data_IF_647421948660
#
_entry.id   IF_647421948660
#
_cell.length_a   1.000
_cell.length_b   1.000
_cell.length_c   1.000
_cell.angle_alpha   90.00
_cell.angle_beta   90.00
_cell.angle_gamma   90.00
#
_symmetry.space_group_name_H-M   'P 1'
#
loop_
_entity.id
_entity.type
_entity.pdbx_description
1 polymer ?
#
# COMPACT_ATOMS: atom_id res chain seq x y z
N UNK A 1 21.22 -25.19 -11.62
CA UNK A 1 20.25 -26.41 -12.42
C UNK A 1 18.63 -25.52 -12.92
N UNK A 2 19.22 -24.49 -14.17
CA UNK A 2 18.21 -23.70 -13.94
C UNK A 2 17.86 -23.86 -16.16
N UNK A 3 17.11 -24.99 -16.02
CA UNK A 3 16.31 -25.62 -17.44
C UNK A 3 15.04 -25.97 -17.44
N UNK A 4 14.53 -26.05 -15.97
CA UNK A 4 13.43 -26.63 -15.92
C UNK A 4 12.32 -25.71 -16.37
N UNK A 5 12.02 -24.24 -15.97
CA UNK A 5 11.31 -23.35 -16.34
C UNK A 5 11.19 -22.98 -17.64
N UNK A 6 11.97 -23.55 -18.78
CA UNK A 6 12.15 -22.42 -20.57
C UNK A 6 11.19 -23.80 -21.10
N UNK A 7 10.49 -25.03 -20.52
CA UNK A 7 9.97 -25.77 -21.57
C UNK A 7 8.27 -24.93 -21.39
N UNK A 8 7.61 -24.61 -22.49
CA UNK A 8 6.03 -24.04 -22.65
C UNK A 8 5.39 -25.33 -22.04
N UNK A 9 4.21 -24.78 -21.37
CA UNK A 9 3.22 -25.79 -20.70
C UNK A 9 3.75 -26.77 -20.34
N UNK A 10 4.85 -27.22 -19.42
CA UNK A 10 5.26 -28.42 -19.29
C UNK A 10 5.05 -28.50 -17.51
N UNK A 11 4.35 -27.47 -17.12
CA UNK A 11 3.89 -27.29 -15.31
C UNK A 11 2.96 -28.74 -14.79
N UNK A 12 3.06 -28.90 -13.38
CA UNK A 12 2.25 -29.87 -13.39
C UNK A 12 1.16 -29.54 -12.92
N UNK A 13 0.99 -28.27 -12.26
CA UNK A 13 -0.34 -27.70 -12.64
C UNK A 13 -0.56 -26.38 -13.78
N UNK A 14 -1.99 -26.82 -14.42
CA UNK A 14 -2.01 -25.25 -14.87
C UNK A 14 -2.52 -24.38 -14.00
N UNK A 15 -1.98 -22.88 -14.40
CA UNK A 15 -2.56 -21.45 -13.90
C UNK A 15 -3.51 -20.79 -14.73
N UNK A 16 -4.00 -20.24 -14.14
CA UNK A 16 -5.87 -19.70 -14.62
C UNK A 16 -5.23 -17.85 -13.65
N UNK A 17 -5.68 -17.35 -14.55
CA UNK A 17 -5.80 -15.50 -13.86
C UNK A 17 -7.28 -15.80 -13.57
N UNK A 18 -7.64 -15.30 -12.37
CA UNK A 18 -8.64 -15.31 -11.67
C UNK A 18 -8.44 -14.24 -10.50
N UNK A 19 -9.75 -13.60 -10.25
CA UNK A 19 -9.94 -12.73 -9.28
C UNK A 19 -10.46 -13.36 -7.61
N UNK A 20 -9.68 -13.22 -7.06
CA UNK A 20 -9.50 -14.02 -5.51
C UNK A 20 -9.43 -12.78 -4.51
N UNK A 21 -9.88 -13.18 -3.29
CA UNK A 21 -9.74 -12.36 -1.93
C UNK A 21 -8.90 -13.19 -1.36
N UNK A 22 -7.49 -12.19 -0.97
CA UNK A 22 -6.54 -13.14 -0.62
C UNK A 22 -5.89 -12.40 0.19
N UNK A 23 -5.16 -12.68 1.46
CA UNK A 23 -4.05 -12.39 2.31
C UNK A 23 -2.84 -13.12 2.27
N UNK A 24 -1.72 -12.33 2.26
CA UNK A 24 -0.28 -13.16 2.91
C UNK A 24 0.13 -12.69 3.78
N UNK A 25 1.01 -13.25 4.82
CA UNK A 25 1.19 -13.06 5.96
C UNK A 25 3.03 -13.78 5.84
N UNK A 26 3.99 -13.42 6.33
CA UNK A 26 5.23 -13.89 6.92
C UNK A 26 4.46 -14.90 7.72
N UNK A 27 5.30 -16.40 7.89
CA UNK A 27 4.87 -17.27 8.96
C UNK A 27 5.87 -16.98 9.79
N UNK A 28 6.93 -16.05 10.13
CA UNK A 28 7.92 -15.65 11.17
C UNK A 28 8.07 -14.05 10.83
N UNK A 29 7.53 -13.24 12.07
CA UNK A 29 7.81 -12.16 12.36
C UNK A 29 9.53 -11.43 12.81
N UNK A 30 9.50 -10.57 12.62
CA UNK A 30 10.73 -9.90 13.39
C UNK A 30 10.66 -10.12 14.92
N UNK A 31 11.40 -10.64 15.51
CA UNK A 31 11.19 -11.19 17.03
C UNK A 31 12.23 -10.10 17.88
N UNK A 32 12.83 -9.71 17.21
CA UNK A 32 14.28 -9.08 18.23
C UNK A 32 14.30 -7.11 17.82
N UNK A 33 12.94 -6.48 17.91
CA UNK A 33 12.66 -5.60 17.51
C UNK A 33 12.37 -4.79 18.69
N UNK A 34 11.97 -3.46 18.81
CA UNK A 34 11.35 -2.45 19.45
C UNK A 34 9.66 -2.86 19.78
N UNK A 35 9.19 -2.45 18.56
CA UNK A 35 7.93 -2.73 18.17
C UNK A 35 7.80 -4.03 17.26
N UNK A 36 6.67 -4.71 16.60
CA UNK A 36 6.40 -5.54 16.80
C UNK A 36 6.24 -5.43 15.24
N UNK A 37 7.21 -5.74 14.21
CA UNK A 37 7.13 -6.30 12.42
C UNK A 37 7.37 -7.46 11.52
N UNK A 38 6.27 -7.17 10.33
CA UNK A 38 5.84 -9.00 9.97
C UNK A 38 7.41 -9.03 9.04
N UNK A 39 8.58 -8.01 8.86
CA UNK A 39 9.42 -7.97 7.74
C UNK A 39 8.89 -7.71 6.39
N UNK A 40 7.85 -7.30 6.19
CA UNK A 40 7.38 -7.03 4.86
C UNK A 40 8.29 -5.49 4.37
N UNK A 41 9.02 -5.43 2.80
CA UNK A 41 9.33 -4.21 2.44
C UNK A 41 7.77 -3.81 1.67
N UNK A 42 7.49 -2.38 2.60
CA UNK A 42 6.30 -1.82 2.09
C UNK A 42 6.89 -0.70 1.34
N UNK A 43 8.08 -0.61 1.35
CA UNK A 43 9.07 0.73 0.14
C UNK A 43 10.26 0.26 -0.36
N UNK A 44 9.27 -0.86 -1.25
CA UNK A 44 10.50 -1.66 -2.65
C UNK A 44 11.06 -0.64 -3.43
N UNK A 45 11.70 -1.08 -4.30
CA UNK A 45 12.49 -0.20 -5.38
C UNK A 45 11.49 0.71 -6.39
N UNK A 46 10.70 -0.29 -6.47
CA UNK A 46 9.77 0.76 -7.20
C UNK A 46 8.39 1.92 -6.61
N UNK A 47 8.11 1.11 -5.62
CA UNK A 47 7.08 2.14 -4.57
C UNK A 47 8.10 3.47 -4.55
N UNK A 48 9.46 3.60 -3.94
CA UNK A 48 11.08 4.47 -3.88
C UNK A 48 10.74 4.83 -5.30
N UNK A 49 10.79 4.42 -6.13
CA UNK A 49 11.14 5.51 -7.73
C UNK A 49 9.59 6.02 -7.98
N UNK A 50 8.38 5.37 -7.70
CA UNK A 50 7.21 6.08 -7.67
C UNK A 50 7.24 7.33 -6.90
N UNK A 51 7.61 7.24 -5.66
CA UNK A 51 7.82 8.25 -4.63
C UNK A 51 8.38 9.65 -4.72
N UNK A 52 9.54 9.46 -5.89
CA UNK A 52 10.51 9.85 -6.38
C UNK A 52 9.74 10.99 -8.10
N UNK A 53 9.07 9.97 -8.55
CA UNK A 53 8.44 10.75 -9.39
C UNK A 53 7.64 11.72 -9.20
N UNK A 54 6.88 11.04 -8.40
CA UNK A 54 5.46 11.87 -7.86
C UNK A 54 6.19 13.35 -6.84
N UNK A 55 7.17 13.26 -6.50
CA UNK A 55 7.84 14.01 -5.63
C UNK A 55 8.29 15.41 -6.67
N UNK A 56 8.90 14.81 -8.05
CA UNK A 56 10.02 15.59 -8.58
C UNK A 56 8.82 16.14 -9.66
N UNK A 57 7.38 15.36 -10.11
CA UNK A 57 6.37 15.73 -10.69
C UNK A 57 5.34 17.41 -10.03
N UNK A 58 5.57 17.01 -8.77
CA UNK A 58 5.18 18.08 -8.00
C UNK A 58 5.64 19.34 -7.72
N UNK A 59 7.48 19.19 -7.80
CA UNK A 59 8.08 20.11 -7.84
C UNK A 59 7.98 20.69 -9.68
N UNK A 60 7.99 20.27 -10.48
CA UNK A 60 7.66 20.46 -11.73
C UNK A 60 6.27 21.51 -11.68
N UNK A 61 5.52 21.24 -11.49
CA UNK A 61 4.34 22.31 -11.49
C UNK A 61 4.19 23.27 -10.52
N UNK A 62 4.89 23.18 -9.48
CA UNK A 62 5.25 24.22 -8.12
C UNK A 62 5.98 25.17 -9.25
N UNK A 63 7.07 25.41 -9.88
CA UNK A 63 8.09 26.12 -10.29
C UNK A 63 7.23 26.62 -11.63
N UNK A 64 6.12 26.24 -12.20
CA UNK A 64 5.22 27.24 -12.60
C UNK A 64 4.13 27.51 -12.39
N UNK A 65 4.21 27.97 -11.13
CA UNK A 65 3.13 28.84 -10.42
C UNK A 65 3.40 30.45 -10.37
N UNK A 66 2.89 31.23 -11.05
CA UNK A 66 3.22 32.94 -10.97
C UNK A 66 2.33 33.70 -9.90
N UNK A 67 1.61 33.13 -9.56
CA UNK A 67 0.69 33.92 -8.61
C UNK A 67 0.71 33.76 -6.85
N UNK A 68 1.48 34.41 -6.34
CA UNK A 68 1.80 34.14 -4.89
C UNK A 68 3.03 33.38 -4.80
N UNK A 69 3.61 33.45 -5.60
CA UNK A 69 5.08 31.76 -5.73
C UNK A 69 5.80 31.98 -4.16
N UNK A 70 6.16 33.19 -3.84
CA UNK A 70 6.72 32.64 -2.50
C UNK A 70 5.94 32.07 -1.12
N UNK A 71 4.52 32.48 -1.26
CA UNK A 71 3.79 31.94 0.03
C UNK A 71 3.04 30.28 -0.50
N UNK A 72 3.19 30.28 -1.89
CA UNK A 72 2.64 28.90 -2.19
C UNK A 72 3.59 28.05 -2.35
N UNK A 73 4.68 28.53 -2.71
CA UNK A 73 5.91 27.31 -2.64
C UNK A 73 6.72 27.10 -1.23
N UNK A 74 6.49 28.54 -0.33
CA UNK A 74 6.88 27.82 1.50
C UNK A 74 5.54 26.59 2.17
N UNK A 75 4.32 27.26 1.68
CA UNK A 75 3.29 26.18 1.67
C UNK A 75 3.64 24.73 1.01
N UNK A 76 3.84 24.59 0.34
CA UNK A 76 4.49 22.94 -0.55
C UNK A 76 5.46 22.82 -0.40
N UNK A 77 6.54 23.39 0.14
CA UNK A 77 8.18 22.70 0.75
C UNK A 77 7.29 21.96 2.17
N UNK A 78 6.84 23.02 2.96
CA UNK A 78 6.74 22.49 4.40
C UNK A 78 5.62 21.08 4.28
N UNK A 79 4.78 21.18 3.32
CA UNK A 79 3.67 19.98 3.10
C UNK A 79 4.27 19.03 2.92
N UNK A 80 5.82 18.75 1.87
CA UNK A 80 6.60 17.83 1.23
C UNK A 80 7.22 17.73 2.10
N UNK A 81 7.68 18.66 2.90
CA UNK A 81 8.74 17.86 4.59
C UNK A 81 7.67 16.81 5.14
N UNK A 82 6.58 17.51 5.77
CA UNK A 82 5.81 16.71 6.35
C UNK A 82 5.57 15.16 6.08
N UNK A 83 4.82 15.32 4.70
CA UNK A 83 4.73 14.05 4.05
C UNK A 83 6.03 13.07 3.89
N UNK A 84 7.17 13.60 3.50
CA UNK A 84 8.54 12.67 3.60
C UNK A 84 8.85 12.02 5.38
N UNK A 85 8.77 12.94 6.30
CA UNK A 85 8.66 12.74 7.76
C UNK A 85 7.58 11.49 7.90
N UNK A 86 7.00 11.53 7.69
CA UNK A 86 5.54 10.74 7.56
C UNK A 86 6.01 9.40 7.12
N UNK A 87 6.43 9.66 6.05
CA UNK A 87 7.05 8.23 5.51
C UNK A 87 8.42 7.57 6.14
N UNK A 88 9.38 8.08 6.54
CA UNK A 88 10.31 7.79 7.35
C UNK A 88 9.79 7.37 8.55
N UNK A 89 9.01 8.11 9.36
CA UNK A 89 8.61 7.43 10.08
C UNK A 89 7.69 5.99 10.00
N UNK A 90 7.23 5.84 8.80
CA UNK A 90 6.05 4.43 9.02
C UNK A 90 7.05 3.16 8.44
N UNK A 91 8.25 3.40 7.24
CA UNK A 91 9.71 2.87 7.06
C UNK A 91 10.41 2.70 8.35
N UNK A 92 10.75 3.24 9.52
CA UNK A 92 11.20 3.01 10.68
C UNK A 92 10.40 2.02 11.40
N UNK A 93 8.72 2.64 11.51
CA UNK A 93 7.94 1.13 12.27
C UNK A 93 7.59 0.24 11.65
N UNK A 94 7.92 0.11 9.81
CA UNK A 94 7.87 -1.55 9.50
C UNK A 94 9.21 -2.26 9.70
N UNK A 95 10.49 -1.93 9.88
CA UNK A 95 11.25 -2.40 10.41
C UNK A 95 11.24 -3.00 12.08
N UNK A 96 10.43 -2.33 12.37
CA UNK A 96 10.62 -2.70 13.94
C UNK A 96 10.76 -1.47 15.13
N UNK A 97 11.40 -0.48 14.55
CA UNK A 97 12.28 0.55 14.91
C UNK A 97 11.56 1.56 16.10
N UNK A 98 11.43 1.53 17.19
CA UNK A 98 10.03 2.33 17.40
C UNK A 98 10.72 3.88 17.77
N UNK A 99 10.32 4.62 17.02
CA UNK A 99 10.92 6.51 17.16
C UNK A 99 10.82 6.68 18.60
N UNK A 100 10.06 6.12 19.39
CA UNK A 100 9.92 7.22 20.78
C UNK A 100 11.14 7.06 21.28
N UNK A 101 12.29 6.23 20.71
CA UNK A 101 13.67 5.94 21.22
C UNK A 101 14.20 7.25 21.31
N UNK A 102 13.94 7.85 20.36
CA UNK A 102 14.93 9.11 20.05
C UNK A 102 13.71 10.57 20.45
N UNK A 103 14.20 11.37 21.89
CA UNK A 103 13.31 12.06 22.33
C UNK A 103 12.87 13.58 21.22
N UNK A 104 13.82 13.21 20.55
CA UNK A 104 13.91 14.59 19.32
C UNK A 104 13.06 14.07 18.19
N UNK A 105 13.25 12.99 17.96
CA UNK A 105 11.88 12.23 16.66
C UNK A 105 10.63 12.04 17.45
N UNK A 106 10.73 11.90 18.44
CA UNK A 106 9.18 12.02 19.08
C UNK A 106 8.73 13.60 19.15
N UNK A 107 9.53 14.29 19.43
CA UNK A 107 9.05 15.53 19.26
C UNK A 107 8.45 16.35 18.21
N UNK A 108 9.47 16.28 17.78
CA UNK A 108 8.81 16.48 15.66
C UNK A 108 7.68 15.87 15.15
N UNK A 109 7.28 14.73 15.95
CA UNK A 109 5.54 13.53 15.44
C UNK A 109 4.92 14.91 16.12
N UNK A 110 4.87 15.09 17.67
CA UNK A 110 4.02 16.12 18.45
C UNK A 110 4.17 17.09 18.11
N UNK A 111 5.28 18.05 17.42
CA UNK A 111 4.84 19.27 16.45
C UNK A 111 4.41 19.31 15.25
N UNK A 112 4.46 18.25 14.65
CA UNK A 112 3.86 17.83 13.58
C UNK A 112 2.00 17.66 13.02
N UNK A 113 2.15 16.86 14.16
CA UNK A 113 0.22 17.05 15.16
C UNK A 113 -0.12 18.42 15.09
N UNK A 114 0.06 19.04 15.19
CA UNK A 114 -0.38 20.33 14.80
C UNK A 114 -0.71 21.01 13.82
N UNK A 115 -0.48 20.32 12.54
CA UNK A 115 -0.48 20.80 11.61
C UNK A 115 0.11 21.52 11.00
N UNK A 116 0.03 22.15 9.70
CA UNK A 116 0.76 22.97 8.96
C UNK A 116 0.16 24.28 8.84
N UNK A 117 1.85 25.19 9.30
CA UNK A 117 1.46 26.40 10.01
C UNK A 117 1.52 27.19 8.87
N UNK A 118 1.80 27.09 7.70
CA UNK A 118 1.84 28.22 6.80
C UNK A 118 0.62 28.45 5.88
N UNK A 119 -0.54 28.02 5.97
CA UNK A 119 -1.75 27.35 5.33
C UNK A 119 -2.58 28.82 6.16
N UNK A 120 -2.55 28.93 7.22
CA UNK A 120 -3.28 30.09 7.57
C UNK A 120 -3.48 31.18 7.20
N UNK A 121 -1.92 31.58 6.88
CA UNK A 121 -1.72 32.83 5.27
C UNK A 121 -2.28 32.85 4.32
N UNK A 122 -3.25 32.09 3.53
CA UNK A 122 -3.52 32.15 2.97
C UNK A 122 -5.69 32.08 2.71
N UNK A 123 -6.26 32.03 4.16
CA UNK A 123 -7.02 32.09 4.46
C UNK A 123 -7.95 33.13 3.76
N UNK A 124 -7.38 34.22 4.16
CA UNK A 124 -7.92 35.41 3.14
C UNK A 124 -7.88 35.76 1.51
N UNK A 125 -6.28 35.88 1.63
CA UNK A 125 -5.86 36.00 0.56
C UNK A 125 -6.20 34.79 -1.04
N UNK A 126 -6.42 33.70 -0.75
CA UNK A 126 -6.40 32.15 -1.84
C UNK A 126 -7.55 31.40 -0.91
N UNK A 127 -8.86 31.58 -0.92
CA UNK A 127 -9.55 30.39 0.19
C UNK A 127 -9.82 29.26 -0.42
N UNK A 128 -9.96 29.28 -1.48
CA UNK A 128 -10.06 28.01 -2.40
C UNK A 128 -8.88 27.02 -2.42
N UNK A 129 -7.39 27.64 -2.24
CA UNK A 129 -6.38 27.00 -1.77
C UNK A 129 -6.03 26.09 -0.73
N UNK A 130 -6.37 27.74 0.10
CA UNK A 130 -6.74 27.28 1.80
C UNK A 130 -7.70 26.13 1.82
N UNK A 131 -8.58 25.89 1.44
CA UNK A 131 -10.14 24.94 1.41
C UNK A 131 -8.97 23.77 1.04
N UNK A 132 -8.61 23.54 0.15
CA UNK A 132 -7.98 22.49 -0.82
C UNK A 132 -6.76 21.61 0.30
N UNK A 133 -5.78 22.82 0.76
CA UNK A 133 -4.60 21.65 1.79
C UNK A 133 -5.43 21.30 3.46
N UNK A 134 -6.43 22.40 3.63
CA UNK A 134 -7.17 21.98 4.88
C UNK A 134 -7.36 20.10 4.79
N UNK A 135 -7.92 20.01 3.40
CA UNK A 135 -8.84 18.46 3.35
C UNK A 135 -7.26 17.64 3.05
N UNK A 136 -6.25 18.42 2.64
CA UNK A 136 -4.43 17.55 2.47
C UNK A 136 -4.64 17.28 3.78
N UNK A 137 -4.09 18.33 4.38
CA UNK A 137 -4.25 18.35 5.95
C UNK A 137 -5.22 17.74 7.01
N UNK A 138 -6.18 17.44 6.67
CA UNK A 138 -7.15 16.34 7.38
C UNK A 138 -6.56 15.22 7.24
N UNK A 139 -6.56 14.69 6.02
CA UNK A 139 -5.99 13.10 5.57
C UNK A 139 -4.76 13.22 5.87
N UNK A 140 -3.65 14.01 6.20
CA UNK A 140 -2.51 13.95 6.34
C UNK A 140 -2.61 13.32 8.52
N UNK A 141 -3.14 14.43 9.16
CA UNK A 141 -3.18 14.38 10.55
C UNK A 141 -3.53 13.11 10.56
N UNK A 142 -4.78 12.75 10.10
CA UNK A 142 -5.65 11.29 10.54
C UNK A 142 -4.59 9.92 10.57
N UNK A 143 -3.79 10.29 9.45
CA UNK A 143 -2.54 8.64 9.66
C UNK A 143 -1.36 9.39 10.38
N UNK A 144 -1.24 10.54 10.86
CA UNK A 144 -0.28 10.88 11.43
C UNK A 144 -0.16 10.88 12.58
N UNK A 145 -1.60 10.56 13.83
CA UNK A 145 -2.24 10.50 14.86
C UNK A 145 -2.15 9.35 14.68
N UNK A 146 -2.79 8.47 13.67
CA UNK A 146 -2.73 6.97 13.70
C UNK A 146 -1.46 5.97 14.08
N UNK A 147 -0.11 6.56 13.00
CA UNK A 147 0.97 5.98 13.38
C UNK A 147 1.00 6.50 14.93
N UNK A 148 1.05 7.79 15.09
CA UNK A 148 1.58 8.37 16.37
C UNK A 148 1.08 7.54 17.72
N UNK A 149 -0.63 6.78 17.45
CA UNK A 149 -1.00 5.87 18.41
C UNK A 149 -0.59 4.67 18.15
N UNK A 150 -0.21 4.17 17.15
CA UNK A 150 0.20 2.55 16.69
C UNK A 150 2.03 2.59 17.77
N UNK A 151 2.66 3.67 17.77
CA UNK A 151 4.27 3.85 18.00
C UNK A 151 3.81 3.50 19.39
N UNK A 152 2.71 4.74 20.14
CA UNK A 152 2.45 4.42 21.71
C UNK A 152 2.27 3.34 22.45
N UNK A 153 1.27 2.34 21.55
CA UNK A 153 0.93 1.41 22.03
C UNK A 153 1.55 -0.35 21.55
N UNK A 154 1.96 -0.18 20.57
CA UNK A 154 2.55 -1.37 20.27
C UNK A 154 4.01 -2.28 21.26
N UNK A 155 4.45 -3.09 21.20
CA UNK A 155 5.49 -3.76 21.70
C UNK A 155 5.86 -4.61 21.02
N UNK A 156 7.10 -5.42 21.54
CA UNK A 156 8.00 -6.40 20.87
C UNK A 156 7.41 -7.53 19.82
N UNK A 157 5.61 -8.03 20.50
CA UNK A 157 5.08 -9.24 20.30
C UNK A 157 3.72 -8.48 19.53
N UNK A 158 3.37 -7.55 19.48
CA UNK A 158 2.08 -7.14 18.92
C UNK A 158 2.25 -5.68 18.54
N UNK A 159 1.71 -5.49 16.87
CA UNK A 159 1.59 -4.39 16.51
C UNK A 159 0.11 -3.49 16.51
N UNK A 160 -0.02 -2.53 17.51
CA UNK A 160 -1.25 -1.99 17.54
C UNK A 160 -1.56 -1.31 16.23
N UNK A 161 -2.33 -1.67 15.58
CA UNK A 161 -3.28 -1.45 14.33
C UNK A 161 -4.62 -1.06 14.44
N UNK A 162 -5.08 -0.01 13.65
CA UNK A 162 -6.34 0.41 13.61
C UNK A 162 -7.33 -0.36 12.81
N UNK A 163 -8.41 -0.79 13.27
CA UNK A 163 -9.50 -1.58 11.84
C UNK A 163 -10.00 -0.66 11.71
N UNK A 164 -10.41 0.46 12.27
CA UNK A 164 -11.10 1.56 11.07
C UNK A 164 -10.64 2.55 10.84
N UNK A 165 -9.22 2.33 10.19
CA UNK A 165 -8.95 3.46 9.48
C UNK A 165 -9.41 3.60 8.39
N UNK A 166 -10.26 5.51 8.04
CA UNK A 166 -10.97 5.32 7.32
C UNK A 166 -10.24 5.72 4.55
N UNK A 167 -11.54 5.30 4.37
CA UNK A 167 -11.14 5.41 3.34
C UNK A 167 -11.82 6.67 3.08
N UNK A 168 -11.90 7.31 1.08
CA UNK A 168 -12.38 7.97 0.90
C UNK A 168 -12.32 9.36 1.38
N UNK A 169 -11.43 9.98 1.67
CA UNK A 169 -11.60 11.29 2.44
C UNK A 169 -11.97 12.71 1.15
N UNK A 170 -12.30 13.37 1.52
CA UNK A 170 -12.96 14.66 0.82
C UNK A 170 -11.80 15.17 -0.59
N UNK A 171 -10.88 15.29 -0.35
CA UNK A 171 -9.39 15.52 -1.00
C UNK A 171 -9.85 14.28 -1.92
N UNK A 172 -9.49 13.59 -1.95
CA UNK A 172 -10.07 12.29 -3.34
C UNK A 172 -10.57 12.51 -4.34
N UNK A 173 -12.00 12.89 -3.61
CA UNK A 173 -12.97 12.90 -4.60
C UNK A 173 -12.71 14.29 -5.21
N UNK A 174 -12.31 15.43 -4.81
CA UNK A 174 -11.83 16.68 -5.31
C UNK A 174 -10.50 16.33 -6.84
N UNK A 175 -9.63 15.64 -5.95
CA UNK A 175 -8.19 15.36 -6.87
C UNK A 175 -8.93 14.67 -8.17
N UNK A 176 -10.07 13.33 -8.09
CA UNK A 176 -10.76 13.08 -8.84
C UNK A 176 -11.11 14.25 -10.91
N UNK A 177 -11.92 15.47 -9.81
CA UNK A 177 -12.57 16.16 -10.76
C UNK A 177 -10.99 17.21 -11.36
N UNK A 178 -10.24 16.94 -10.71
CA UNK A 178 -8.70 17.59 -11.38
C UNK A 178 -7.98 17.25 -11.90
N UNK A 179 -8.18 15.34 -12.29
CA UNK A 179 -8.04 14.61 -13.19
C UNK A 179 -8.58 15.17 -14.93
N UNK A 180 -9.93 15.56 -15.10
CA UNK A 180 -10.27 16.26 -15.99
C UNK A 180 -9.29 17.44 -16.41
N UNK A 181 -9.58 16.76 -18.44
CA UNK A 181 -8.88 17.98 -19.63
C UNK A 181 -8.93 19.63 -18.83
N UNK A 182 -9.96 19.89 -18.63
CA UNK A 182 -10.01 21.10 -17.97
C UNK A 182 -9.23 21.79 -17.11
N UNK A 183 -8.49 21.17 -15.67
CA UNK A 183 -7.49 21.78 -15.02
C UNK A 183 -6.40 20.93 -15.62
N UNK A 184 -6.09 20.26 -16.45
CA UNK A 184 -4.53 19.90 -16.97
C UNK A 184 -3.40 20.92 -17.25
N UNK A 185 -4.11 22.02 -17.96
CA UNK A 185 -3.45 23.48 -17.57
C UNK A 185 -2.95 24.55 -16.61
N UNK A 186 -3.54 24.13 -15.55
CA UNK A 186 -3.48 24.98 -14.18
C UNK A 186 -2.58 24.16 -13.68
N UNK A 187 -1.62 25.19 -13.15
CA UNK A 187 -0.38 24.98 -12.53
C UNK A 187 -0.53 24.73 -11.28
N UNK A 188 -1.11 25.47 -10.61
CA UNK A 188 -1.66 25.16 -9.36
C UNK A 188 -2.20 23.57 -8.56
N UNK A 189 -3.53 23.64 -10.09
CA UNK A 189 -4.10 22.50 -9.61
C UNK A 189 -3.60 21.27 -9.66
N UNK A 190 -2.99 21.29 -10.32
CA UNK A 190 -1.63 20.00 -10.90
C UNK A 190 -0.51 19.79 -9.95
N UNK A 191 0.06 21.09 -9.02
CA UNK A 191 0.84 20.68 -8.44
C UNK A 191 -0.02 20.08 -6.88
N UNK A 192 -0.99 20.60 -6.54
CA UNK A 192 -2.00 19.96 -5.65
C UNK A 192 -2.82 18.56 -5.70
N UNK A 193 -2.52 18.24 -7.28
CA UNK A 193 -3.02 16.63 -7.61
C UNK A 193 -1.41 16.09 -7.06
N UNK A 194 -0.78 16.16 -7.98
CA UNK A 194 0.94 15.41 -7.34
C UNK A 194 1.22 15.43 -6.28
N UNK A 195 1.01 16.69 -5.20
CA UNK A 195 1.42 16.67 -4.10
C UNK A 195 0.76 15.68 -3.01
N UNK A 196 -0.92 15.33 -3.73
CA UNK A 196 -1.67 14.22 -2.93
C UNK A 196 -1.37 13.11 -3.80
N UNK A 197 -1.23 12.74 -4.81
CA UNK A 197 -0.22 11.13 -4.79
C UNK A 197 0.60 11.04 -4.63
N UNK A 198 1.68 12.17 -4.16
CA UNK A 198 2.78 11.93 -3.55
C UNK A 198 3.02 11.39 -2.16
N UNK A 199 1.90 12.15 -1.37
CA UNK A 199 1.09 11.72 0.35
C UNK A 199 0.76 10.42 -0.11
N UNK A 200 -0.46 10.26 -1.06
CA UNK A 200 -1.15 8.56 -1.14
C UNK A 200 -0.46 7.58 -1.63
N UNK A 201 0.78 7.81 -1.56
CA UNK A 201 2.14 6.56 -1.64
C UNK A 201 2.49 6.41 -0.16
N UNK A 202 2.73 6.92 0.19
CA UNK A 202 2.98 6.89 1.73
C UNK A 202 2.16 6.18 2.63
N UNK A 203 0.21 7.42 2.50
CA UNK A 203 -0.08 6.98 3.01
C UNK A 203 -0.87 5.05 3.11
N UNK A 204 -0.74 4.94 1.34
CA UNK A 204 -0.96 3.23 1.63
C UNK A 204 -0.01 2.67 2.15
N UNK A 205 1.50 2.65 1.60
CA UNK A 205 2.37 2.03 2.55
C UNK A 205 2.12 1.86 4.06
N UNK A 206 1.82 2.99 4.42
CA UNK A 206 1.05 2.63 6.09
C UNK A 206 0.23 1.71 6.25
N UNK A 207 -1.06 2.00 5.53
CA UNK A 207 -2.16 1.39 5.46
C UNK A 207 -1.65 -0.04 5.51
N UNK A 208 -1.02 -0.33 4.55
CA UNK A 208 -0.42 -1.83 4.48
C UNK A 208 0.05 -2.59 5.32
N UNK A 209 0.89 -1.56 6.65
CA UNK A 209 1.97 -1.98 7.58
C UNK A 209 0.40 -2.18 8.71
N UNK A 210 -0.88 -1.02 8.62
CA UNK A 210 -1.90 -1.64 9.43
C UNK A 210 -2.63 -2.29 9.16
N UNK A 211 -3.23 -3.07 8.25
CA UNK A 211 -3.80 -4.10 7.34
C UNK A 211 -3.07 -5.31 7.90
N UNK A 212 -2.20 -5.37 7.35
CA UNK A 212 -1.10 -6.96 7.43
C UNK A 212 -1.03 -7.05 9.41
N UNK A 213 -1.40 -6.25 9.92
CA UNK A 213 -1.14 -6.56 11.22
C UNK A 213 -2.67 -6.94 12.10
N UNK A 214 -3.82 -6.80 11.28
CA UNK A 214 -5.12 -6.91 11.83
C UNK A 214 -6.04 -7.79 10.81
N UNK A 215 -6.12 -7.74 9.21
CA UNK A 215 -6.63 -8.39 8.37
C UNK A 215 -6.72 -9.70 8.30
N UNK A 216 -6.14 -10.28 9.26
CA UNK A 216 -6.30 -12.10 9.56
C UNK A 216 -7.27 -12.45 10.01
N UNK A 217 -8.18 -11.70 10.72
CA UNK A 217 -9.09 -11.64 11.20
C UNK A 217 -10.35 -11.53 10.45
N UNK A 218 -10.39 -10.56 9.32
CA UNK A 218 -11.39 -10.07 8.74
C UNK A 218 -11.78 -11.04 7.74
N UNK A 219 -11.57 -12.00 6.85
CA UNK A 219 -11.61 -12.63 5.92
C UNK A 219 -12.14 -12.10 4.49
N UNK A 220 -13.29 -11.36 5.05
CA UNK A 220 -14.81 -10.67 4.51
C UNK A 220 -14.41 -9.51 3.82
N UNK A 221 -12.97 -8.94 4.28
CA UNK A 221 -12.65 -7.49 4.64
C UNK A 221 -11.17 -7.51 3.42
N UNK A 222 -11.04 -8.42 2.78
CA UNK A 222 -9.69 -8.64 1.66
C UNK A 222 -9.90 -8.41 0.94
N UNK A 223 -9.15 -7.49 0.21
CA UNK A 223 -9.07 -6.96 -1.25
C UNK A 223 -9.36 -7.78 -1.87
N UNK A 224 -10.51 -8.27 -3.26
CA UNK A 224 -10.35 -8.98 -4.27
C UNK A 224 -8.89 -8.40 -5.24
N UNK A 225 -8.16 -9.09 -5.49
CA UNK A 225 -6.91 -9.51 -6.29
C UNK A 225 -7.01 -10.28 -7.42
N UNK A 226 -6.54 -9.88 -8.45
CA UNK A 226 -6.35 -10.92 -10.03
C UNK A 226 -4.70 -11.27 -9.69
N UNK A 227 -5.16 -12.58 -9.55
CA UNK A 227 -3.78 -13.40 -8.84
C UNK A 227 -3.74 -14.83 -10.20
N UNK A 228 -2.68 -15.14 -10.53
CA UNK A 228 -2.49 -16.28 -11.11
C UNK A 228 -2.03 -17.70 -10.18
N UNK A 229 -3.31 -18.46 -10.21
CA UNK A 229 -3.86 -19.28 -9.32
C UNK A 229 -3.24 -20.66 -9.80
N UNK A 230 -2.69 -21.14 -9.06
CA UNK A 230 -2.97 -23.17 -9.85
C UNK A 230 -3.29 -23.81 -7.76
N UNK A 231 -3.22 -25.06 -8.21
CA UNK A 231 -3.71 -25.68 -7.05
C UNK A 231 -1.89 -25.91 -6.23
N UNK A 232 -1.31 -25.95 -6.60
CA UNK A 232 0.46 -25.47 -6.04
C UNK A 232 0.89 -24.29 -5.66
N UNK A 233 0.48 -23.32 -5.91
CA UNK A 233 0.86 -21.79 -6.22
C UNK A 233 -0.14 -21.02 -6.51
N UNK A 234 0.31 -19.25 -6.00
CA UNK A 234 0.10 -18.37 -6.57
C UNK A 234 0.91 -17.51 -6.79
N UNK A 235 0.47 -16.35 -8.41
CA UNK A 235 1.25 -15.39 -8.28
C UNK A 235 0.56 -13.79 -8.43
N UNK A 236 0.68 -12.98 -8.30
CA UNK A 236 0.47 -11.84 -8.42
C UNK A 236 0.86 -10.43 -7.83
N UNK A 237 0.45 -9.47 -8.74
CA UNK A 237 1.63 -7.91 -8.38
C UNK A 237 1.18 -7.25 -6.87
N UNK A 238 1.65 -6.84 -6.43
CA UNK A 238 1.60 -6.12 -4.68
C UNK A 238 2.36 -4.97 -4.96
N UNK A 239 2.05 -3.93 -3.91
CA UNK A 239 2.23 -2.88 -3.79
C UNK A 239 3.68 -2.80 -2.31
N UNK A 240 3.94 -4.61 -2.35
CA UNK A 240 4.75 -4.48 -1.11
C UNK A 240 5.79 -5.61 -1.53
N UNK A 241 6.54 -5.72 -0.93
CA UNK A 241 8.05 -6.98 -1.38
C UNK A 241 8.11 -7.95 -0.30
N UNK A 242 8.24 -8.97 -0.30
CA UNK A 242 8.54 -10.19 0.63
C UNK A 242 10.12 -10.55 0.01
N UNK A 243 10.85 -10.96 1.07
CA UNK A 243 11.81 -11.86 0.87
C UNK A 243 11.96 -13.09 0.29
N UNK A 244 12.93 -13.31 -1.02
CA UNK A 244 13.04 -14.52 -1.74
C UNK A 244 13.39 -15.65 -0.44
N UNK A 245 12.34 -16.83 -0.55
CA UNK A 245 12.22 -18.12 -0.02
C UNK A 245 12.07 -17.68 1.54
N UNK A 246 11.16 -16.45 1.56
CA UNK A 246 10.36 -16.27 2.62
C UNK A 246 9.36 -17.30 3.08
N UNK A 247 9.10 -17.96 4.26
CA UNK A 247 7.92 -18.54 4.65
C UNK A 247 6.89 -17.68 4.73
N UNK A 248 5.75 -17.94 4.54
CA UNK A 248 4.53 -17.52 3.63
C UNK A 248 3.55 -18.18 4.72
N UNK A 249 2.23 -17.87 4.95
CA UNK A 249 0.57 -18.00 5.09
C UNK A 249 0.14 -17.25 3.77
N UNK A 250 -0.30 -18.12 3.29
CA UNK A 250 -1.47 -17.80 2.15
C UNK A 250 -2.94 -18.04 2.45
N UNK A 251 -3.59 -17.28 2.69
CA UNK A 251 -5.22 -17.14 2.98
C UNK A 251 -5.92 -16.79 1.59
N UNK A 252 -7.11 -17.85 1.01
CA UNK A 252 -7.99 -17.45 0.57
C UNK A 252 -9.26 -17.14 1.31
N UNK A 253 -10.38 -16.41 0.85
CA UNK A 253 -11.90 -16.75 0.61
C UNK A 253 -12.26 -16.27 -0.29
N UNK A 254 -13.17 -17.53 -0.15
CA UNK A 254 -14.57 -17.64 -1.23
C UNK A 254 -15.92 -17.45 -1.30
N UNK A 255 -16.32 -16.27 -1.30
CA UNK A 255 -18.02 -15.60 -0.67
C UNK A 255 -19.18 -16.71 -0.91
N UNK A 256 -18.94 -17.26 -1.59
CA UNK A 256 -20.04 -18.08 -2.46
C UNK A 256 -20.30 -19.04 -1.51
N UNK A 257 -19.08 -19.78 -1.09
CA UNK A 257 -18.98 -20.95 -0.14
C UNK A 257 -18.80 -20.22 1.34
N UNK A 258 -18.47 -18.75 1.49
CA UNK A 258 -18.03 -18.50 2.88
C UNK A 258 -17.18 -19.11 3.36
N UNK A 259 -15.99 -19.88 2.77
CA UNK A 259 -15.21 -20.80 2.95
C UNK A 259 -14.01 -19.81 3.01
N UNK A 260 -12.84 -20.52 3.83
CA UNK A 260 -11.68 -19.40 3.90
C UNK A 260 -10.46 -20.65 3.84
N UNK A 261 -9.40 -20.85 2.83
CA UNK A 261 -8.37 -21.83 2.73
C UNK A 261 -6.91 -21.47 3.36
N UNK A 262 -6.05 -22.17 4.05
CA UNK A 262 -4.29 -21.69 4.06
C UNK A 262 -3.73 -22.80 3.70
N UNK A 263 -2.95 -21.66 3.26
CA UNK A 263 -1.56 -22.75 2.66
C UNK A 263 -0.22 -22.39 3.33
N UNK A 264 0.15 -23.03 3.59
CA UNK A 264 1.99 -22.59 3.48
C UNK A 264 3.09 -22.72 2.76
N UNK A 265 3.60 -21.80 2.69
CA UNK A 265 4.23 -21.66 1.19
C UNK A 265 5.85 -21.14 1.68
N UNK A 266 6.30 -20.60 0.33
CA UNK A 266 7.59 -20.16 0.50
C UNK A 266 7.89 -19.21 -0.89
N UNK A 267 7.73 -18.05 -0.82
CA UNK A 267 8.28 -17.21 -1.64
C UNK A 267 9.12 -17.78 -3.03
N UNK A 268 8.89 -17.99 -4.01
CA UNK A 268 9.70 -18.56 -5.00
C UNK A 268 10.67 -17.62 -5.88
N UNK A 269 9.70 -16.56 -6.16
CA UNK A 269 10.16 -15.59 -7.29
C UNK A 269 9.27 -14.58 -7.03
N UNK A 270 10.76 -13.11 -7.20
CA UNK A 270 10.05 -11.76 -6.61
C UNK A 270 10.57 -10.78 -8.21
N UNK A 271 10.21 -9.98 -8.70
CA UNK A 271 10.62 -9.47 -9.88
C UNK A 271 9.82 -7.66 -9.76
N UNK A 272 10.40 -6.91 -9.49
CA UNK A 272 10.19 -5.43 -9.79
C UNK A 272 9.18 -5.14 -11.23
N UNK A 273 8.58 -4.74 -11.22
CA UNK A 273 7.34 -4.12 -12.63
C UNK A 273 7.01 -2.81 -12.85
N UNK A 274 8.45 -2.36 -13.53
CA UNK A 274 8.86 -1.41 -13.28
C UNK A 274 7.93 -0.16 -12.94
N UNK A 275 7.00 -0.36 -15.17
CA UNK A 275 6.13 0.44 -15.76
C UNK A 275 5.07 0.49 -14.86
N UNK A 276 4.51 -0.45 -13.67
CA UNK A 276 3.52 -0.63 -12.88
C UNK A 276 3.64 -0.23 -11.93
N UNK A 277 4.96 -0.18 -11.60
CA UNK A 277 5.37 0.39 -9.81
C UNK A 277 4.76 -1.04 -8.92
N UNK A 278 4.76 -1.83 -9.40
CA UNK A 278 4.35 -2.97 -8.66
C UNK A 278 5.51 -3.91 -8.14
N UNK A 279 5.34 -5.22 -7.16
CA UNK A 279 6.25 -5.99 -7.10
C UNK A 279 5.51 -7.55 -7.11
N UNK A 280 6.08 -8.09 -8.17
CA UNK A 280 5.36 -9.51 -8.84
C UNK A 280 6.28 -10.30 -7.65
N UNK A 281 5.10 -11.50 -6.79
CA UNK A 281 5.40 -12.09 -6.27
C UNK A 281 4.75 -13.61 -6.38
N UNK A 282 5.48 -14.49 -6.65
CA UNK A 282 4.93 -15.96 -6.40
C UNK A 282 5.31 -17.10 -5.12
N UNK A 283 4.25 -17.65 -4.94
CA UNK A 283 4.31 -18.31 -3.98
C UNK A 283 4.03 -19.67 -4.39
N UNK A 284 5.11 -20.38 -4.04
CA UNK A 284 4.57 -22.36 -3.97
C UNK A 284 4.05 -22.69 -2.89
N UNK A 285 3.47 -23.59 -2.94
CA UNK A 285 2.50 -23.74 -1.81
C UNK A 285 3.01 -25.06 -1.09
N UNK A 286 3.53 -25.31 -0.02
CA UNK A 286 4.17 -26.69 0.60
C UNK A 286 3.42 -27.90 1.35
N UNK A 287 3.10 -28.72 0.75
CA UNK A 287 2.68 -29.95 1.51
C UNK A 287 1.28 -29.57 1.27
N UNK A 288 0.59 -28.58 0.56
CA UNK A 288 -1.11 -28.49 0.99
C UNK A 288 -2.22 -29.69 1.35
N UNK A 289 -2.77 -29.52 2.32
CA UNK A 289 -3.82 -31.35 2.81
C UNK A 289 -4.88 -31.34 1.38
N UNK A 290 -4.71 -32.03 1.09
CA UNK A 290 -5.69 -32.58 -0.05
C UNK A 290 -7.29 -31.87 -0.20
N UNK A 291 -7.76 -31.93 1.29
CA UNK A 291 -8.84 -31.32 1.00
C UNK A 291 -9.29 -29.67 0.37
N UNK A 292 -8.14 -29.40 1.09
CA UNK A 292 -8.14 -27.79 0.83
C UNK A 292 -7.44 -27.39 -0.72
N UNK A 293 -6.64 -28.15 -1.35
CA UNK A 293 -6.22 -28.45 -2.51
C UNK A 293 -7.05 -28.62 -3.80
N UNK A 294 -8.09 -29.84 -3.43
CA UNK A 294 -9.14 -30.00 -4.12
C UNK A 294 -10.14 -29.18 -4.27
N UNK A 295 -10.57 -28.25 -3.30
CA UNK A 295 -11.73 -27.09 -2.59
C UNK A 295 -10.87 -26.13 -3.49
N UNK A 296 -9.50 -25.73 -3.90
CA UNK A 296 -8.55 -24.73 -4.71
C UNK A 296 -9.48 -25.17 -6.49
N UNK A 297 -8.96 -25.92 -6.82
CA UNK A 297 -8.74 -26.82 -7.83
C UNK A 297 -10.47 -26.95 -8.55
N UNK A 298 -11.41 -27.14 -7.63
CA UNK A 298 -12.81 -26.88 -8.22
C UNK A 298 -13.13 -25.70 -8.09
N UNK A 299 -12.96 -24.96 -7.41
CA UNK A 299 -12.72 -23.33 -7.33
C UNK A 299 -12.37 -22.72 -8.83
N UNK A 300 -10.92 -23.02 -9.14
CA UNK A 300 -10.05 -22.75 -10.17
C UNK A 300 -11.50 -22.83 -11.48
N UNK A 301 -11.89 -24.79 -11.94
CA UNK A 301 -12.73 -25.23 -12.69
C UNK A 301 -13.92 -24.56 -12.89
N UNK A 302 -14.58 -24.37 -11.93
CA UNK A 302 -15.43 -23.75 -11.86
C UNK A 302 -15.29 -22.31 -12.30
N UNK A 303 -14.65 -21.84 -12.54
CA UNK A 303 -14.09 -20.09 -12.71
C UNK A 303 -13.89 -20.28 -14.05
N UNK A 304 -12.94 -21.22 -14.79
CA UNK A 304 -12.87 -21.04 -15.97
C UNK A 304 -14.05 -22.07 -16.59
N UNK A 305 -14.78 -22.74 -16.45
CA UNK A 305 -16.48 -22.85 -17.11
C UNK A 305 -17.24 -21.78 -17.19
N UNK A 306 -17.06 -20.61 -16.19
CA UNK A 306 -18.08 -19.76 -16.01
C UNK A 306 -17.43 -18.41 -17.07
N UNK A 307 -16.11 -18.43 -17.18
CA UNK A 307 -15.61 -17.92 -18.35
C UNK A 307 -15.60 -18.37 -19.76
N UNK A 308 -16.01 -19.35 -20.02
CA UNK A 308 -16.13 -20.29 -21.35
C UNK A 308 -17.59 -19.86 -21.61
N UNK A 309 -18.41 -19.46 -20.89
CA UNK A 309 -19.92 -20.06 -20.92
C UNK A 309 -20.27 -18.67 -21.41
N UNK A 310 -19.04 -17.45 -20.52
CA UNK A 310 -19.27 -15.77 -20.89
C UNK A 310 -19.03 -15.49 -22.51
N UNK A 311 -18.35 -16.58 -22.83
CA UNK A 311 -17.54 -15.97 -24.25
C UNK A 311 -19.06 -15.91 -25.14
N UNK A 312 -19.46 -15.10 -25.89
CA UNK A 312 -20.82 -14.86 -26.54
C UNK A 312 -19.55 -15.11 -28.39
N UNK A 313 -19.34 -16.43 -29.12
CA UNK A 313 -18.99 -16.79 -30.31
C UNK A 313 -19.75 -15.45 -31.33
#
# INVERSE_FOLDING_TARGET
>A
MNRWFHKGNSRRFFRIDMPVRLFIAPSSPIKDREIFATGIDYFPPTIKRLIERQKNETYFWINRIQDQKEIVSALFQETIEAIEFFGQCAESVSKGINPKIDPKYWMQINQRLKGFQTIETLKSSSPKTYGYFKLIEEKYLLFLQSIADSISHSTPTEFKANANLPYGFKIDETLELFKSDKFAKIPLIQAILSLSTFMDTYVEAYRQINDDNIMRQYPKEWKLQQANVSASGLALLMNKRFKNFEKVDVYFYFPAQNATLSFSGSIVDVRSIDDQYKERIAVNFEFPDGKSQDFLQNEIQRYELEECMSLTL
#
